data_IF_693280881512
#
_entry.id   IF_693280881512
#
_cell.length_a   1.000
_cell.length_b   1.000
_cell.length_c   1.000
_cell.angle_alpha   90.00
_cell.angle_beta   90.00
_cell.angle_gamma   90.00
#
_symmetry.space_group_name_H-M   'P 1'
#
loop_
_entity.id
_entity.type
_entity.pdbx_description
1 polymer ?
#
# COMPACT_ATOMS: atom_id res chain seq x y z
N UNK A 1 0.00 2.43 5.47
CA UNK A 1 -0.87 3.15 6.35
C UNK A 1 0.30 3.68 7.72
N UNK A 2 -0.29 5.00 7.60
CA UNK A 2 0.83 5.33 9.12
C UNK A 2 -0.03 5.37 10.22
N UNK A 3 0.14 4.27 10.77
CA UNK A 3 -0.44 3.78 11.79
C UNK A 3 0.99 4.67 13.11
N UNK A 4 -0.11 5.80 14.00
CA UNK A 4 0.87 6.54 15.00
C UNK A 4 0.89 5.30 16.59
N UNK A 5 2.44 4.49 16.52
CA UNK A 5 2.82 4.00 17.40
C UNK A 5 1.91 4.59 18.93
N UNK A 6 1.14 3.70 19.99
CA UNK A 6 0.55 3.87 20.40
C UNK A 6 1.35 4.68 21.95
N UNK A 7 2.33 4.31 22.28
CA UNK A 7 3.21 5.12 22.99
C UNK A 7 3.43 6.72 22.41
N UNK A 8 3.80 6.77 20.86
CA UNK A 8 3.78 8.44 20.74
C UNK A 8 3.12 8.49 20.25
N UNK A 9 1.33 8.69 20.09
CA UNK A 9 0.52 8.98 20.84
C UNK A 9 0.29 9.65 21.67
N UNK A 10 0.45 8.21 23.02
CA UNK A 10 0.03 8.77 24.33
C UNK A 10 0.34 10.04 25.14
N UNK A 11 2.11 10.34 24.41
CA UNK A 11 2.44 11.61 24.42
C UNK A 11 2.51 12.93 23.75
N UNK A 12 1.07 12.86 23.15
CA UNK A 12 0.86 14.08 22.11
C UNK A 12 -0.07 15.01 23.02
N UNK A 13 0.04 16.13 23.09
CA UNK A 13 -0.71 17.10 23.74
C UNK A 13 -2.03 17.69 22.57
N UNK A 14 -3.28 17.49 23.15
CA UNK A 14 -4.38 17.70 22.62
C UNK A 14 -4.44 18.81 21.57
N UNK A 15 -3.69 20.08 21.33
CA UNK A 15 -3.41 21.09 20.69
C UNK A 15 -2.74 20.37 19.40
N UNK A 16 -1.61 19.65 19.94
CA UNK A 16 -0.79 19.18 18.49
C UNK A 16 -2.40 18.01 17.52
N UNK A 17 -2.89 16.76 18.38
CA UNK A 17 -3.85 16.20 17.99
C UNK A 17 -4.71 16.97 16.86
N UNK A 18 -5.18 17.98 17.65
CA UNK A 18 -6.24 18.74 16.77
C UNK A 18 -5.70 19.73 15.52
N UNK A 19 -4.54 20.58 16.24
CA UNK A 19 -4.20 21.25 14.90
C UNK A 19 -3.48 20.83 13.42
N UNK A 20 -3.86 19.47 13.20
CA UNK A 20 -4.05 18.65 12.39
C UNK A 20 -4.36 17.05 11.95
N UNK A 21 -3.19 16.28 13.17
CA UNK A 21 -3.92 14.94 13.40
C UNK A 21 -5.13 14.55 13.15
N UNK A 22 -5.80 14.95 13.66
CA UNK A 22 -7.96 14.47 13.90
C UNK A 22 -8.11 15.16 12.29
N UNK A 23 -7.73 15.93 12.34
CA UNK A 23 -8.05 16.67 10.62
C UNK A 23 -7.76 15.51 9.52
N UNK A 24 -6.41 15.32 9.61
CA UNK A 24 -6.40 14.45 8.45
C UNK A 24 -6.39 13.35 8.47
N UNK A 25 -7.02 12.62 9.70
CA UNK A 25 -7.51 10.99 10.09
C UNK A 25 -9.23 11.29 9.44
N UNK A 26 -9.86 12.15 10.31
CA UNK A 26 -10.91 12.57 9.88
C UNK A 26 -11.31 12.56 8.54
N UNK A 27 -10.37 13.66 7.28
CA UNK A 27 -10.41 13.62 6.09
C UNK A 27 -10.35 11.82 5.27
N UNK A 28 -9.34 11.51 5.89
CA UNK A 28 -8.82 9.84 5.52
C UNK A 28 -10.34 9.28 5.62
N UNK A 29 -10.97 9.19 6.57
CA UNK A 29 -12.17 8.53 7.09
C UNK A 29 -13.35 8.80 6.16
N UNK A 30 -13.80 9.84 5.81
CA UNK A 30 -14.55 10.64 5.06
C UNK A 30 -14.13 9.79 3.53
N UNK A 31 -13.34 10.41 3.21
CA UNK A 31 -12.71 9.30 1.96
C UNK A 31 -13.05 8.32 1.84
N UNK A 32 -12.14 7.38 2.77
CA UNK A 32 -12.74 5.94 2.49
C UNK A 32 -14.14 5.24 2.55
N UNK A 33 -14.89 6.08 3.47
CA UNK A 33 -16.48 5.85 3.71
C UNK A 33 -17.29 6.22 2.02
N UNK A 34 -16.55 7.44 1.36
CA UNK A 34 -17.40 7.85 0.09
C UNK A 34 -16.92 6.86 -0.84
N UNK A 35 -15.53 6.51 -0.73
CA UNK A 35 -15.47 5.40 -1.70
C UNK A 35 -15.23 3.87 -1.59
N UNK A 36 -15.92 3.54 -0.46
CA UNK A 36 -16.18 2.16 -0.05
C UNK A 36 -16.27 1.20 -0.90
N UNK A 37 -17.38 1.40 -1.69
CA UNK A 37 -17.70 0.22 -2.93
C UNK A 37 -16.97 0.66 -4.70
N UNK A 38 -16.24 1.78 -4.11
CA UNK A 38 -15.41 2.10 -5.55
C UNK A 38 -14.59 1.30 -6.03
N UNK A 39 -14.16 0.80 -7.45
CA UNK A 39 -13.75 -0.37 -8.27
C UNK A 39 -12.93 0.37 -8.88
N UNK A 40 -11.16 0.02 -9.21
CA UNK A 40 -10.83 0.65 -9.73
C UNK A 40 -11.03 0.02 -11.38
N UNK A 41 -10.74 0.61 -12.24
CA UNK A 41 -11.21 -0.05 -13.49
C UNK A 41 -9.86 -0.65 -14.32
N UNK A 42 -9.96 -1.29 -14.93
CA UNK A 42 -8.69 -2.37 -15.94
C UNK A 42 -7.21 -1.29 -15.86
N UNK A 43 -7.19 -0.38 -16.69
CA UNK A 43 -6.37 0.54 -17.26
C UNK A 43 -5.44 0.42 -15.40
N UNK A 44 -6.33 1.40 -14.78
CA UNK A 44 -5.61 1.31 -13.38
C UNK A 44 -5.20 0.04 -12.84
N UNK A 45 -6.25 -1.23 -12.35
CA UNK A 45 -5.00 -2.26 -12.33
C UNK A 45 -4.13 -2.80 -12.69
N UNK A 46 -3.77 -2.69 -14.19
CA UNK A 46 -2.81 -3.24 -15.14
C UNK A 46 -1.66 -1.97 -14.90
N UNK A 47 -1.72 -0.90 -14.50
CA UNK A 47 -0.86 -0.17 -14.36
C UNK A 47 -0.08 -0.59 -13.18
N UNK A 48 -0.77 -0.75 -11.97
CA UNK A 48 -0.37 -0.85 -10.35
C UNK A 48 0.65 -2.28 -10.58
N UNK A 49 -0.47 -3.16 -11.70
CA UNK A 49 0.30 -4.69 -11.58
C UNK A 49 1.90 -4.35 -11.83
N UNK A 50 2.20 -3.98 -13.21
CA UNK A 50 3.12 -3.52 -14.12
C UNK A 50 4.10 -3.26 -12.77
N UNK A 51 3.58 -2.13 -12.10
CA UNK A 51 4.74 -1.33 -10.94
C UNK A 51 4.79 -2.33 -9.68
N UNK A 52 3.99 -2.84 -8.98
CA UNK A 52 4.02 -3.96 -8.14
C UNK A 52 5.68 -4.90 -8.85
N UNK A 53 5.39 -5.29 -10.30
CA UNK A 53 6.44 -6.50 -10.63
C UNK A 53 7.96 -5.90 -10.84
N UNK A 54 7.64 -4.34 -11.28
CA UNK A 54 8.88 -3.66 -11.66
C UNK A 54 9.55 -3.13 -10.00
N UNK A 55 8.84 -3.04 -9.59
CA UNK A 55 9.57 -2.59 -7.76
C UNK A 55 9.95 -3.59 -6.95
N UNK A 56 9.07 -5.13 -6.84
CA UNK A 56 9.66 -6.27 -6.53
C UNK A 56 9.99 -7.23 -7.32
N UNK A 57 9.64 -7.44 -8.11
CA UNK A 57 9.53 -8.38 -8.66
C UNK A 57 8.92 -9.81 -8.62
N UNK A 58 7.51 -8.94 -8.03
CA UNK A 58 6.38 -10.14 -7.57
C UNK A 58 5.73 -9.89 -9.35
N UNK A 59 5.17 -11.11 -9.67
CA UNK A 59 4.06 -10.74 -10.86
C UNK A 59 2.94 -11.14 -10.18
N UNK A 60 1.80 -10.23 -10.62
CA UNK A 60 0.56 -10.68 -9.91
C UNK A 60 -0.67 -10.16 -11.45
N UNK A 61 -1.54 -10.78 -11.78
CA UNK A 61 -2.63 -10.76 -12.44
C UNK A 61 -3.59 -9.30 -12.07
N UNK A 62 -4.10 -8.85 -12.52
CA UNK A 62 -5.25 -7.59 -12.36
C UNK A 62 -6.36 -8.66 -11.14
N UNK A 63 -6.93 -9.53 -11.30
CA UNK A 63 -7.40 -10.31 -10.47
C UNK A 63 -7.09 -10.68 -9.04
N UNK A 64 -5.84 -11.32 -9.13
CA UNK A 64 -5.22 -11.06 -8.21
C UNK A 64 -4.63 -9.76 -7.09
N UNK A 65 -4.33 -8.69 -7.58
CA UNK A 65 -4.33 -7.52 -7.60
C UNK A 65 -5.33 -6.93 -6.96
N UNK A 66 -7.05 -6.91 -7.71
CA UNK A 66 -8.13 -6.76 -6.99
C UNK A 66 -8.39 -7.62 -5.96
N UNK A 67 -8.10 -8.97 -5.97
CA UNK A 67 -8.38 -9.45 -4.32
C UNK A 67 -7.87 -9.12 -3.63
N UNK A 68 -6.43 -9.27 -3.27
CA UNK A 68 -5.68 -8.39 -2.25
C UNK A 68 -6.30 -6.79 -1.86
N UNK A 69 -6.75 -5.81 -2.80
CA UNK A 69 -7.38 -4.44 -2.89
C UNK A 69 -8.27 -4.89 -1.86
N UNK A 70 -9.48 -5.86 -2.02
CA UNK A 70 -10.62 -5.67 -1.77
C UNK A 70 -10.29 -6.07 0.15
N UNK A 71 -8.99 -6.54 0.29
CA UNK A 71 -8.79 -6.40 1.44
C UNK A 71 -8.47 -4.84 2.14
N UNK A 72 -7.99 -4.32 1.89
CA UNK A 72 -7.17 -2.63 1.75
C UNK A 72 -8.05 -1.78 0.87
N UNK A 73 -9.57 -1.52 1.75
CA UNK A 73 -10.72 -0.35 0.52
C UNK A 73 -10.06 0.88 0.76
N UNK A 74 -8.81 1.32 1.75
CA UNK A 74 -8.36 3.29 1.43
C UNK A 74 -7.73 3.18 0.14
N UNK A 75 -6.87 1.89 -0.15
CA UNK A 75 -5.76 2.28 -1.29
C UNK A 75 -6.80 1.16 -2.50
N UNK A 76 -7.93 0.28 -2.67
CA UNK A 76 -8.76 0.47 -3.25
C UNK A 76 -9.42 1.84 -4.00
N UNK A 77 -9.73 2.29 -2.91
CA UNK A 77 -10.74 3.80 -3.45
C UNK A 77 -9.84 4.76 -4.06
N UNK A 78 -8.78 5.08 -3.66
CA UNK A 78 -7.46 5.92 -4.26
C UNK A 78 -7.27 5.74 -5.36
N UNK A 79 -6.96 3.82 -5.88
CA UNK A 79 -6.52 3.91 -7.43
C UNK A 79 -8.34 4.27 -8.15
N UNK A 80 -9.11 4.08 -7.39
CA UNK A 80 -10.45 4.13 -8.50
C UNK A 80 -10.70 5.52 -8.49
N UNK A 81 -10.41 6.38 -7.76
CA UNK A 81 -10.78 7.84 -7.61
C UNK A 81 -9.80 8.13 -8.18
N UNK A 82 -8.51 8.13 -7.84
CA UNK A 82 -7.01 8.85 -9.30
C UNK A 82 -6.33 8.17 -10.10
N UNK A 83 -6.64 6.68 -9.98
CA UNK A 83 -6.35 6.06 -11.28
C UNK A 83 -4.62 5.82 -10.53
N UNK A 84 -3.67 5.33 -11.60
CA UNK A 84 -2.40 4.90 -11.48
C UNK A 84 -1.30 6.16 -11.84
N UNK A 85 -1.74 7.27 -12.50
CA UNK A 85 -1.16 8.63 -12.24
C UNK A 85 -0.50 9.03 -11.06
N UNK A 86 -1.16 8.96 -10.38
CA UNK A 86 -0.92 9.53 -9.04
C UNK A 86 0.12 8.67 -8.05
N UNK A 87 1.22 9.30 -7.48
CA UNK A 87 2.31 9.12 -7.05
C UNK A 87 2.06 8.22 -5.80
N UNK A 88 1.02 9.35 -4.87
CA UNK A 88 0.54 8.36 -3.36
C UNK A 88 -0.12 7.57 -3.92
N UNK A 89 -0.61 7.66 -4.46
CA UNK A 89 -1.62 5.60 -4.93
C UNK A 89 -0.64 4.63 -5.20
N UNK A 90 0.62 5.15 -5.65
CA UNK A 90 2.17 3.89 -6.29
C UNK A 90 2.60 3.50 -5.12
N UNK A 91 2.97 4.57 -4.25
CA UNK A 91 3.18 3.78 -2.66
C UNK A 91 2.32 2.97 -2.02
N UNK A 92 1.17 3.47 -1.63
CA UNK A 92 -0.07 2.84 -1.09
C UNK A 92 -0.10 1.81 -1.53
N UNK A 93 -0.20 1.56 -2.81
CA UNK A 93 0.03 -0.57 -3.39
C UNK A 93 1.16 -0.79 -3.14
N UNK A 94 1.97 -0.63 -3.34
CA UNK A 94 3.22 -1.20 -2.75
C UNK A 94 3.23 -1.66 -1.30
N UNK A 95 2.85 -0.95 -0.04
CA UNK A 95 2.36 -0.81 1.22
C UNK A 95 1.29 -2.23 1.01
N UNK A 96 -0.08 -2.27 0.28
CA UNK A 96 -0.76 -3.13 1.01
C UNK A 96 -0.53 -4.28 0.11
N UNK A 97 0.44 -4.63 -0.97
CA UNK A 97 1.03 -5.72 -1.41
C UNK A 97 2.49 -6.18 -0.58
N UNK A 98 2.92 -5.32 0.09
CA UNK A 98 4.18 -6.09 1.14
C UNK A 98 3.36 -6.10 2.27
N UNK A 99 2.18 -5.19 2.99
CA UNK A 99 1.45 -5.67 4.12
C UNK A 99 0.60 -7.21 3.60
N UNK A 100 0.39 -7.48 2.89
CA UNK A 100 -0.46 -9.12 2.21
C UNK A 100 0.19 -9.86 2.27
N UNK A 101 1.52 -9.90 1.53
CA UNK A 101 2.61 -10.93 1.63
C UNK A 101 3.40 -11.18 2.91
N UNK A 102 3.80 -9.84 3.95
CA UNK A 102 4.60 -10.16 4.79
C UNK A 102 4.23 -9.68 6.09
N UNK A 103 3.15 -8.55 6.45
CA UNK A 103 2.99 -8.70 6.99
C UNK A 103 3.64 -7.22 7.83
N UNK A 104 4.25 -6.47 6.42
CA UNK A 104 4.73 -4.99 6.68
C UNK A 104 4.83 -4.20 5.86
N UNK A 105 5.18 -3.13 5.91
CA UNK A 105 4.74 -2.00 4.94
C UNK A 105 6.39 -1.85 3.38
N UNK A 106 5.91 -0.93 2.56
CA UNK A 106 6.96 -1.11 1.96
C UNK A 106 8.44 0.21 2.25
N UNK A 107 9.26 -0.17 2.43
CA UNK A 107 10.40 1.02 3.08
C UNK A 107 10.32 2.28 2.60
N UNK A 108 10.23 3.16 3.30
CA UNK A 108 10.70 4.93 2.81
C UNK A 108 12.16 5.09 3.33
N UNK A 109 12.49 6.27 2.67
CA UNK A 109 13.76 6.56 3.24
C UNK A 109 14.46 6.66 4.20
N UNK A 110 13.70 7.35 5.24
CA UNK A 110 13.48 6.92 6.39
C UNK A 110 14.04 5.83 7.43
N UNK A 111 13.90 4.60 6.79
CA UNK A 111 13.67 3.22 7.41
C UNK A 111 15.00 2.33 7.78
N UNK A 112 16.30 2.95 6.77
CA UNK A 112 17.40 2.68 7.20
C UNK A 112 17.54 1.06 6.58
N UNK A 113 16.86 0.76 5.70
CA UNK A 113 16.54 -0.73 5.16
C UNK A 113 17.35 -0.80 4.04
N UNK A 114 18.11 -1.81 3.98
CA UNK A 114 18.57 -2.68 2.44
C UNK A 114 17.67 -2.97 1.55
N UNK A 115 17.20 -2.03 0.85
CA UNK A 115 15.65 -2.53 -0.17
C UNK A 115 16.13 -3.87 -0.98
N UNK A 116 16.88 -3.91 -0.95
CA UNK A 116 17.45 -5.33 -2.25
C UNK A 116 17.23 -6.62 -0.92
N UNK A 117 17.99 -6.37 -0.12
CA UNK A 117 17.60 -7.80 1.08
C UNK A 117 16.02 -7.75 1.43
N UNK A 118 15.52 -6.60 1.28
CA UNK A 118 14.24 -6.16 1.72
C UNK A 118 12.95 -6.87 0.41
N UNK A 119 13.41 -6.53 -0.57
CA UNK A 119 12.65 -7.35 -2.31
C UNK A 119 13.18 -8.94 -2.26
N UNK A 120 14.47 -9.41 -1.63
CA UNK A 120 14.38 -10.60 -2.01
C UNK A 120 13.69 -11.60 -0.71
N UNK A 121 13.51 -10.91 0.13
CA UNK A 121 12.67 -11.38 1.50
C UNK A 121 11.29 -11.30 1.12
N UNK A 122 10.70 -10.39 0.68
CA UNK A 122 9.44 -10.30 -0.05
C UNK A 122 9.21 -11.40 -0.99
N UNK A 123 10.16 -11.29 -1.59
CA UNK A 123 10.35 -12.40 -3.09
C UNK A 123 9.98 -13.75 -2.46
N UNK A 124 10.68 -14.11 -1.32
CA UNK A 124 10.65 -15.16 -0.22
C UNK A 124 9.23 -15.73 0.11
N UNK A 125 8.77 -14.48 0.42
CA UNK A 125 7.09 -14.87 0.97
C UNK A 125 6.08 -14.61 0.16
N UNK A 126 6.64 -13.84 -0.65
CA UNK A 126 5.25 -13.89 -2.10
C UNK A 126 5.39 -15.63 -2.61
N UNK A 127 6.60 -16.17 -2.98
CA UNK A 127 6.53 -17.20 -3.50
C UNK A 127 6.16 -18.79 -2.76
N UNK A 128 6.38 -18.50 -1.31
CA UNK A 128 5.56 -18.93 -0.07
C UNK A 128 3.85 -19.19 -0.52
N UNK A 129 3.51 -17.88 -1.11
CA UNK A 129 2.21 -18.16 -0.68
C UNK A 129 1.76 -18.42 -2.40
N UNK A 130 2.51 -18.89 -2.89
CA UNK A 130 2.37 -19.29 -4.53
C UNK A 130 2.46 -18.79 -5.97
N UNK A 131 2.74 -16.83 -5.43
CA UNK A 131 3.30 -16.09 -6.61
C UNK A 131 4.12 -16.63 -7.40
N UNK A 132 3.76 -16.25 -8.36
CA UNK A 132 5.33 -15.96 -9.02
C UNK A 132 6.14 -14.86 -8.83
N UNK A 133 7.90 -15.20 -9.02
CA UNK A 133 8.60 -13.90 -9.03
C UNK A 133 9.30 -13.61 -10.29
N UNK A 134 10.08 -12.84 -10.33
CA UNK A 134 11.39 -12.48 -11.74
C UNK A 134 12.70 -13.30 -10.95
N UNK A 135 13.36 -14.10 -11.68
CA UNK A 135 14.48 -13.94 -11.27
C UNK A 135 15.29 -12.78 -11.60
N UNK A 136 16.57 -12.07 -10.85
CA UNK A 136 17.36 -10.93 -11.25
C UNK A 136 18.07 -11.10 -12.39
N UNK A 137 17.54 -10.11 -13.28
CA UNK A 137 18.54 -9.41 -14.59
C UNK A 137 19.25 -8.83 -13.86
#
# INVERSE_FOLDING_TARGET
MWVLEPAKFAVKSEDWLLEGYMDSQKARMEFALANASAVPNESALSGAVGYVSEQSGIQLSTDELSNILSLYPLQRGKLASYGWGDTEVRELILDAVANYIANTRWPVGKDDVDIQAFIERLKAAARFMGYTTSAKS
#
